data_IF_062268145535
#
_entry.id   IF_062268145535
#
_cell.length_a   1.000
_cell.length_b   1.000
_cell.length_c   1.000
_cell.angle_alpha   90.00
_cell.angle_beta   90.00
_cell.angle_gamma   90.00
#
_symmetry.space_group_name_H-M   'P 1'
#
loop_
_entity.id
_entity.type
_entity.pdbx_description
1 polymer ?
#
# COMPACT_ATOMS: atom_id res chain seq x y z
N UNK A 1 22.37 -12.84 2.51
CA UNK A 1 20.94 -10.82 2.87
C UNK A 1 19.86 -11.77 2.31
N UNK A 2 18.52 -11.50 2.92
CA UNK A 2 17.22 -11.46 2.27
C UNK A 2 16.87 -10.65 1.78
N UNK A 3 16.34 -10.11 0.22
CA UNK A 3 16.07 -9.35 -0.06
C UNK A 3 14.78 -9.39 -0.10
N UNK A 4 13.62 -7.97 0.42
CA UNK A 4 12.50 -7.59 0.47
C UNK A 4 11.71 -7.78 -1.44
N UNK A 5 11.21 -8.22 -1.44
CA UNK A 5 10.75 -8.27 -2.93
C UNK A 5 9.79 -7.89 -2.66
N UNK A 6 9.11 -6.81 -3.59
CA UNK A 6 8.10 -5.50 -4.13
C UNK A 6 7.33 -6.37 -4.97
N UNK A 7 6.13 -6.77 -5.13
CA UNK A 7 5.05 -7.17 -6.07
C UNK A 7 4.00 -5.98 -5.68
N UNK A 8 3.27 -5.63 -7.04
CA UNK A 8 2.53 -4.67 -7.57
C UNK A 8 1.47 -5.25 -7.60
N UNK A 9 0.11 -5.44 -7.65
CA UNK A 9 -1.10 -5.64 -8.22
C UNK A 9 -1.34 -4.98 -9.54
N UNK A 10 -2.04 -5.67 -10.58
CA UNK A 10 -2.26 -4.93 -11.81
C UNK A 10 -3.37 -3.37 -11.61
N UNK A 11 -3.95 -3.90 -10.64
CA UNK A 11 -4.98 -2.22 -9.92
C UNK A 11 -4.36 -1.62 -9.45
N UNK A 12 -3.54 -1.60 -8.51
CA UNK A 12 -2.27 -1.02 -7.57
C UNK A 12 -1.28 0.13 -9.11
N UNK A 13 -1.44 -1.26 -9.93
CA UNK A 13 -0.48 0.12 -11.21
C UNK A 13 -1.01 1.16 -12.15
N UNK A 14 -2.20 0.27 -11.95
CA UNK A 14 -3.35 1.59 -12.79
C UNK A 14 -3.53 2.31 -12.30
N UNK A 15 -3.74 2.24 -11.22
CA UNK A 15 -3.71 3.54 -9.57
C UNK A 15 -2.86 4.88 -9.71
N UNK A 16 -1.41 4.12 -9.48
CA UNK A 16 -0.33 4.83 -10.28
C UNK A 16 0.17 5.34 -11.62
N UNK A 17 -0.39 4.95 -12.20
CA UNK A 17 -0.11 5.45 -14.01
C UNK A 17 -1.36 6.69 -13.90
N UNK A 18 -2.81 6.99 -13.22
CA UNK A 18 -3.20 8.43 -13.01
C UNK A 18 -2.36 8.83 -12.31
N UNK A 19 -1.51 9.08 -11.20
CA UNK A 19 -0.81 10.05 -10.20
C UNK A 19 -0.61 10.71 -11.07
N UNK A 20 -0.49 12.27 -10.62
CA UNK A 20 0.89 13.31 -11.18
C UNK A 20 1.79 13.00 -10.55
N UNK A 21 3.40 13.64 -10.81
CA UNK A 21 4.60 13.74 -10.73
C UNK A 21 4.74 14.02 -8.87
N UNK A 22 3.91 14.85 -8.57
CA UNK A 22 3.49 15.31 -7.19
C UNK A 22 3.12 14.64 -6.10
N UNK A 23 2.39 13.61 -6.48
CA UNK A 23 1.68 12.75 -5.91
C UNK A 23 2.16 11.48 -5.91
N UNK A 24 2.94 10.74 -7.05
CA UNK A 24 3.81 9.52 -7.45
C UNK A 24 5.20 10.22 -6.10
N UNK A 25 5.46 11.29 -5.79
CA UNK A 25 6.22 11.47 -5.41
C UNK A 25 6.11 11.03 -3.60
N UNK A 26 4.72 11.83 -2.84
CA UNK A 26 4.37 11.23 -1.85
C UNK A 26 4.26 10.14 -2.09
N UNK A 27 3.85 8.97 -2.80
CA UNK A 27 3.76 7.97 -2.79
C UNK A 27 4.76 7.46 -2.64
N UNK A 28 5.62 7.41 -3.11
CA UNK A 28 7.35 6.94 -3.27
C UNK A 28 7.67 7.22 -1.95
N UNK A 29 7.77 7.83 -1.32
CA UNK A 29 7.77 7.97 0.50
C UNK A 29 6.86 7.04 1.16
N UNK A 30 5.85 7.15 0.79
CA UNK A 30 5.19 6.16 1.74
C UNK A 30 5.28 4.96 1.49
N UNK A 31 5.91 4.39 0.25
CA UNK A 31 6.81 3.03 -0.41
C UNK A 31 7.88 2.54 0.73
N UNK A 32 9.04 3.93 0.82
CA UNK A 32 10.00 3.46 1.38
C UNK A 32 9.90 3.24 2.81
N UNK A 33 8.55 3.86 3.26
CA UNK A 33 8.88 4.12 4.89
C UNK A 33 7.77 2.72 4.85
N UNK A 34 6.82 2.00 4.02
CA UNK A 34 6.44 0.39 4.73
C UNK A 34 7.32 -0.74 4.05
N UNK A 35 8.65 -0.32 3.86
CA UNK A 35 9.65 -0.98 3.06
C UNK A 35 10.52 -1.03 4.09
N UNK A 36 10.67 -0.26 4.57
CA UNK A 36 11.51 0.44 6.24
C UNK A 36 10.79 -0.72 7.00
N UNK A 37 9.48 -0.13 7.13
CA UNK A 37 8.54 -0.53 8.56
C UNK A 37 7.36 -1.02 8.13
N UNK A 38 7.40 -2.40 7.50
CA UNK A 38 6.44 -3.22 6.96
C UNK A 38 5.04 -3.48 7.93
N UNK A 39 5.37 -3.21 9.41
CA UNK A 39 4.40 -3.57 10.62
C UNK A 39 3.82 -2.08 10.99
N UNK A 40 4.07 -1.06 10.18
CA UNK A 40 3.94 0.26 10.70
C UNK A 40 2.43 0.13 10.13
N UNK A 41 1.79 -0.42 9.32
CA UNK A 41 0.55 0.11 8.82
C UNK A 41 -0.63 -0.71 9.75
N UNK A 42 -1.61 -0.79 9.96
CA UNK A 42 -2.81 -1.08 10.64
C UNK A 42 -3.06 -2.44 10.15
N UNK A 43 -2.70 -3.72 11.03
CA UNK A 43 -3.22 -4.76 10.89
C UNK A 43 -4.79 -5.09 11.14
N UNK A 44 -5.51 -6.06 9.77
CA UNK A 44 -7.23 -5.87 10.35
C UNK A 44 -7.02 -7.35 11.30
N UNK A 45 -7.28 -7.29 12.56
CA UNK A 45 -8.22 -8.29 13.00
C UNK A 45 -8.92 -9.13 12.17
N UNK A 46 -8.82 -10.86 12.31
CA UNK A 46 -9.70 -11.70 11.67
C UNK A 46 -9.24 -12.25 9.94
N UNK A 47 -9.85 -12.38 9.28
CA UNK A 47 -10.18 -13.12 8.02
C UNK A 47 -8.73 -12.33 6.89
N UNK A 48 -9.26 -10.89 7.44
CA UNK A 48 -7.76 -10.43 6.69
C UNK A 48 -7.00 -9.83 7.34
N UNK A 49 -6.08 -10.76 7.63
CA UNK A 49 -4.73 -10.49 8.76
C UNK A 49 -3.54 -10.59 7.57
N UNK A 50 -4.05 -10.73 6.53
CA UNK A 50 -2.82 -10.29 5.51
C UNK A 50 -2.54 -8.96 5.07
N UNK A 51 -3.67 -8.29 5.07
CA UNK A 51 -4.59 -6.89 4.59
C UNK A 51 -4.02 -5.70 6.19
N UNK A 52 -2.80 -5.07 5.70
CA UNK A 52 -2.42 -3.96 6.11
C UNK A 52 -2.52 -2.56 5.18
N UNK A 53 -3.21 -1.83 6.26
CA UNK A 53 -3.15 -0.21 5.80
C UNK A 53 -2.70 0.71 6.33
N UNK A 54 -1.61 1.64 5.50
CA UNK A 54 -0.59 2.50 5.79
C UNK A 54 -1.58 3.96 5.03
N UNK A 55 -1.77 5.13 6.01
CA UNK A 55 -2.67 6.26 6.23
C UNK A 55 -1.57 7.38 5.96
N UNK A 56 -1.43 7.85 4.85
CA UNK A 56 -0.30 9.19 4.08
C UNK A 56 -1.22 10.09 4.08
N UNK A 57 -0.55 11.19 3.95
CA UNK A 57 -1.03 12.34 3.02
C UNK A 57 -0.25 12.29 2.05
N UNK A 58 -1.31 12.24 0.93
CA UNK A 58 -1.14 12.66 -0.89
C UNK A 58 -1.65 13.84 -1.38
N UNK A 59 -0.64 15.12 -1.33
CA UNK A 59 -0.85 16.55 -1.51
C UNK A 59 -1.76 17.02 -0.87
N UNK A 60 -1.68 16.81 0.40
CA UNK A 60 -2.74 17.60 1.08
C UNK A 60 -4.23 16.48 1.47
N UNK A 61 -4.21 15.75 0.94
CA UNK A 61 -5.29 14.93 1.02
C UNK A 61 -5.01 13.35 1.38
N UNK A 62 -5.73 12.84 2.73
CA UNK A 62 -5.29 12.00 3.44
C UNK A 62 -5.86 10.42 2.11
N UNK A 63 -5.00 9.83 2.45
CA UNK A 63 -4.79 8.40 1.41
C UNK A 63 -4.35 7.55 1.89
N UNK A 64 -5.07 6.09 1.46
CA UNK A 64 -4.79 5.21 2.35
C UNK A 64 -4.07 4.03 1.02
N UNK A 65 -2.24 3.40 1.22
CA UNK A 65 -1.95 2.58 0.57
C UNK A 65 -2.35 0.77 1.64
N UNK A 66 -3.15 -0.10 0.77
CA UNK A 66 -3.41 -1.04 0.95
C UNK A 66 -2.13 -1.82 0.31
N UNK A 67 -1.26 -2.93 1.66
CA UNK A 67 -0.36 -4.13 0.70
C UNK A 67 -0.53 -4.96 2.06
N UNK A 68 0.43 -6.24 1.32
CA UNK A 68 0.19 -7.39 2.52
C UNK A 68 1.81 -7.20 2.94
N UNK A 69 2.09 -8.11 3.70
CA UNK A 69 3.58 -8.27 4.19
C UNK A 69 3.60 -10.06 4.93
N UNK A 70 4.64 -10.38 4.09
CA UNK A 70 4.44 -11.90 4.28
C UNK A 70 5.95 -11.98 4.95
N UNK A 71 6.32 -12.00 6.39
CA UNK A 71 7.85 -11.93 6.84
C UNK A 71 8.48 -13.25 6.75
N UNK A 72 7.76 -14.16 6.07
CA UNK A 72 8.52 -15.48 5.96
C UNK A 72 9.13 -15.45 4.95
N UNK A 73 8.38 -14.82 3.69
CA UNK A 73 9.36 -14.66 2.36
C UNK A 73 9.50 -13.17 2.21
N UNK A 74 9.38 -11.96 2.89
CA UNK A 74 9.43 -10.89 2.83
C UNK A 74 9.31 -10.50 1.37
N UNK A 75 8.30 -10.55 1.36
CA UNK A 75 7.46 -10.10 0.50
C UNK A 75 6.51 -9.19 0.74
N UNK A 76 6.82 -7.79 -0.09
CA UNK A 76 5.77 -6.82 0.20
C UNK A 76 4.64 -6.68 -1.43
N UNK A 77 3.57 -6.42 -0.51
CA UNK A 77 2.57 -6.35 -2.06
C UNK A 77 1.80 -5.47 -1.96
N UNK A 78 2.00 -4.54 -2.88
CA UNK A 78 1.05 -3.17 -2.81
C UNK A 78 -0.29 -3.70 -4.08
N UNK A 79 -1.47 -3.40 -2.61
CA UNK A 79 -2.60 -4.06 -3.30
C UNK A 79 -3.41 -2.90 -4.24
N UNK A 80 -3.63 -1.94 -3.39
CA UNK A 80 -4.18 -0.71 -3.71
C UNK A 80 -3.92 0.53 -3.18
N UNK A 81 -4.71 1.53 -3.59
CA UNK A 81 -4.31 2.82 -3.67
C UNK A 81 -5.38 3.60 -3.80
N UNK A 82 -5.92 4.58 -2.83
CA UNK A 82 -7.04 5.52 -2.86
C UNK A 82 -7.29 6.19 -1.81
N UNK A 83 -8.33 7.10 -1.69
CA UNK A 83 -9.39 7.44 -0.96
C UNK A 83 -9.59 6.67 0.21
N UNK A 84 -10.10 6.53 1.41
CA UNK A 84 -11.53 5.78 2.36
C UNK A 84 -12.28 5.40 2.05
N UNK A 85 -13.07 5.86 1.21
CA UNK A 85 -14.63 5.09 0.14
C UNK A 85 -14.15 4.27 -0.98
N UNK A 86 -12.87 5.03 -1.26
CA UNK A 86 -12.81 3.82 -2.56
C UNK A 86 -11.83 2.42 -2.59
N UNK A 87 -10.87 3.09 -1.39
CA UNK A 87 -10.20 2.07 -0.93
C UNK A 87 -11.01 0.58 -0.49
N UNK A 88 -11.69 0.40 -0.30
CA UNK A 88 -12.47 -0.50 0.03
C UNK A 88 -13.86 -1.14 -0.67
N UNK A 89 -13.76 -0.54 -1.72
CA UNK A 89 -14.65 -0.93 -3.03
C UNK A 89 -13.45 -1.75 -3.96
N UNK A 90 -12.61 -1.21 -3.92
CA UNK A 90 -11.42 -1.63 -4.72
C UNK A 90 -11.01 -3.11 -4.23
N UNK A 91 -10.81 -3.09 -2.96
CA UNK A 91 -10.07 -4.58 -2.00
C UNK A 91 -11.81 -5.84 -2.23
N UNK A 92 -13.02 -5.51 -1.99
CA UNK A 92 -13.55 -5.75 -2.40
C UNK A 92 -14.48 -6.62 -3.53
N UNK A 93 -13.53 -6.47 -4.84
CA UNK A 93 -13.53 -6.72 -6.15
C UNK A 93 -12.58 -8.03 -6.58
#
# INVERSE_FOLDING_TARGET
MAELQVLQTPQFKKAVKKLKTNQKADLDRAIRHVLAEPLAGDSKKGDLFFLRVYKFKMVGQLTLLGYSYDDGRLVLELLALGSHENFYRDLKR
#
